data_IF_692439022977
#
_entry.id   IF_692439022977
#
_cell.length_a   1.000
_cell.length_b   1.000
_cell.length_c   1.000
_cell.angle_alpha   90.00
_cell.angle_beta   90.00
_cell.angle_gamma   90.00
#
_symmetry.space_group_name_H-M   'P 1'
#
loop_
_entity.id
_entity.type
_entity.pdbx_description
1 polymer ?
#
# COMPACT_ATOMS: atom_id res chain seq x y z
N UNK A 1 -31.97 -31.61 -44.41
CA UNK A 1 -31.10 -32.55 -43.44
C UNK A 1 -30.37 -31.20 -42.93
N UNK A 2 -30.47 -31.73 -41.43
CA UNK A 2 -29.73 -31.42 -40.12
C UNK A 2 -29.33 -29.30 -40.18
N UNK A 3 -29.58 -28.55 -38.89
CA UNK A 3 -29.93 -28.66 -37.35
C UNK A 3 -29.80 -27.29 -37.16
N UNK A 4 -30.52 -26.50 -36.72
CA UNK A 4 -30.75 -25.57 -35.72
C UNK A 4 -30.62 -25.63 -34.13
N UNK A 5 -29.47 -25.24 -34.01
CA UNK A 5 -30.17 -25.62 -32.20
C UNK A 5 -30.98 -24.66 -31.61
N UNK A 6 -32.22 -25.41 -31.21
CA UNK A 6 -32.59 -24.38 -30.33
C UNK A 6 -32.99 -23.95 -29.01
N UNK A 7 -32.41 -23.43 -28.17
CA UNK A 7 -32.25 -23.37 -26.74
C UNK A 7 -33.33 -23.12 -25.71
N UNK A 8 -33.70 -23.80 -25.06
CA UNK A 8 -34.94 -23.79 -23.99
C UNK A 8 -34.46 -22.59 -22.85
N UNK A 9 -35.39 -21.56 -22.61
CA UNK A 9 -35.63 -20.98 -21.80
C UNK A 9 -36.59 -20.63 -21.08
N UNK A 10 -37.61 -21.67 -20.34
CA UNK A 10 -38.76 -21.27 -19.59
C UNK A 10 -38.78 -19.66 -18.43
N UNK A 11 -39.15 -18.70 -18.56
CA UNK A 11 -39.27 -17.52 -17.67
C UNK A 11 -40.82 -17.36 -17.51
N UNK A 12 -40.72 -18.79 -16.00
CA UNK A 12 -41.88 -18.13 -15.56
C UNK A 12 -42.04 -17.75 -14.19
N UNK A 13 -42.28 -16.67 -13.66
CA UNK A 13 -42.13 -16.17 -12.54
C UNK A 13 -42.72 -14.87 -12.50
N UNK A 14 -44.13 -15.04 -11.92
CA UNK A 14 -45.33 -14.05 -12.39
C UNK A 14 -44.60 -13.35 -10.60
N UNK A 15 -44.89 -12.27 -10.01
CA UNK A 15 -45.25 -11.42 -9.16
C UNK A 15 -46.17 -9.74 -9.34
N UNK A 16 -47.27 -10.28 -8.95
CA UNK A 16 -48.09 -9.32 -8.67
C UNK A 16 -47.45 -8.36 -7.58
N UNK A 17 -47.03 -7.18 -7.96
CA UNK A 17 -47.21 -6.06 -6.63
C UNK A 17 -47.89 -5.00 -7.02
N UNK A 18 -49.01 -4.43 -6.71
CA UNK A 18 -49.24 -3.62 -6.54
C UNK A 18 -49.33 -1.87 -6.57
N UNK A 19 -49.33 -1.11 -7.53
CA UNK A 19 -49.58 0.33 -7.21
C UNK A 19 -48.87 1.18 -6.29
N UNK A 20 -47.92 1.79 -6.87
CA UNK A 20 -46.99 2.48 -6.02
C UNK A 20 -46.20 3.39 -6.92
N UNK A 21 -46.53 4.81 -7.39
CA UNK A 21 -44.99 5.79 -7.94
C UNK A 21 -44.09 5.99 -7.25
N UNK A 22 -43.17 5.41 -7.84
CA UNK A 22 -41.26 5.86 -7.79
C UNK A 22 -41.42 6.55 -8.17
N UNK A 23 -40.82 7.63 -8.23
CA UNK A 23 -40.33 9.19 -8.58
C UNK A 23 -38.80 8.49 -8.69
N UNK A 24 -38.35 8.32 -10.67
CA UNK A 24 -37.25 8.54 -10.71
C UNK A 24 -35.95 9.13 -10.81
N UNK A 25 -35.50 9.58 -9.66
CA UNK A 25 -34.46 10.33 -9.44
C UNK A 25 -33.27 9.84 -9.89
N UNK A 26 -32.83 10.13 -11.02
CA UNK A 26 -31.33 9.70 -11.67
C UNK A 26 -30.93 9.22 -10.48
N UNK A 27 -30.00 8.05 -10.53
CA UNK A 27 -29.11 7.79 -9.93
C UNK A 27 -27.81 8.15 -10.32
N UNK A 28 -26.51 8.63 -9.98
CA UNK A 28 -25.39 8.64 -10.03
C UNK A 28 -24.56 7.21 -10.59
N UNK A 29 -24.69 6.69 -11.41
CA UNK A 29 -23.55 5.32 -11.14
C UNK A 29 -22.51 5.88 -10.19
N UNK A 30 -22.78 5.02 -9.26
CA UNK A 30 -21.65 4.99 -8.22
C UNK A 30 -20.04 5.13 -8.94
N UNK A 31 -19.05 6.23 -9.06
CA UNK A 31 -18.25 5.64 -9.02
C UNK A 31 -17.49 4.45 -8.79
N UNK A 32 -17.02 3.31 -9.10
CA UNK A 32 -16.00 2.23 -8.78
C UNK A 32 -15.08 2.91 -9.15
N UNK A 33 -14.60 3.43 -7.37
CA UNK A 33 -13.30 3.90 -7.32
C UNK A 33 -11.82 3.32 -7.55
N UNK A 34 -11.40 3.16 -8.69
CA UNK A 34 -10.34 2.69 -9.69
C UNK A 34 -9.42 2.67 -8.42
N UNK A 35 -9.03 3.28 -7.61
CA UNK A 35 -7.75 3.69 -7.01
C UNK A 35 -7.39 1.76 -6.58
N UNK A 36 -6.25 1.65 -6.84
CA UNK A 36 -5.58 0.30 -6.04
C UNK A 36 -5.15 0.49 -4.84
N UNK A 37 -5.14 -0.09 -3.77
CA UNK A 37 -4.83 0.01 -2.55
C UNK A 37 -4.63 1.42 -1.87
N UNK A 38 -5.48 1.80 -1.57
CA UNK A 38 -6.09 2.21 0.23
C UNK A 38 -5.77 1.39 0.90
N UNK A 39 -4.68 1.79 1.94
CA UNK A 39 -4.21 1.24 3.16
C UNK A 39 -5.77 0.79 4.04
N UNK A 40 -6.57 1.27 4.29
CA UNK A 40 -7.75 0.81 5.15
C UNK A 40 -8.72 -0.20 4.45
N UNK A 41 -7.51 -1.23 3.21
CA UNK A 41 -8.17 -2.40 2.87
C UNK A 41 -7.17 -3.80 2.82
N UNK A 42 -6.02 -3.55 3.76
CA UNK A 42 -5.15 -4.77 4.25
C UNK A 42 -6.06 -5.41 5.87
N UNK A 43 -6.70 -6.46 5.40
CA UNK A 43 -7.56 -6.95 7.12
C UNK A 43 -6.12 -7.03 7.75
N UNK A 44 -5.33 -7.25 7.57
CA UNK A 44 -4.26 -7.87 8.85
C UNK A 44 -2.53 -6.63 8.66
N UNK A 45 -2.66 -5.58 8.80
CA UNK A 45 -1.88 -5.00 8.45
C UNK A 45 -2.13 -3.79 9.63
N UNK A 46 -1.35 -3.41 10.51
CA UNK A 46 -1.20 -2.46 11.69
C UNK A 46 0.15 -1.70 11.21
N UNK A 47 -0.15 -0.50 11.20
CA UNK A 47 0.43 0.94 11.11
C UNK A 47 1.31 1.10 12.42
N UNK A 48 2.70 0.75 12.48
CA UNK A 48 3.23 1.28 13.34
C UNK A 48 3.77 2.56 13.28
N UNK A 49 4.13 3.58 14.16
CA UNK A 49 5.26 4.93 13.96
C UNK A 49 6.69 4.63 15.37
N UNK A 50 7.87 4.67 15.00
CA UNK A 50 8.87 5.38 15.61
C UNK A 50 9.40 6.60 14.99
N UNK A 51 10.28 7.18 16.17
CA UNK A 51 10.97 8.61 16.08
C UNK A 51 12.22 8.33 16.76
N UNK A 52 13.13 8.91 16.06
CA UNK A 52 14.84 8.90 16.30
C UNK A 52 15.70 9.60 15.34
N UNK A 53 16.77 9.44 15.54
CA UNK A 53 18.07 10.08 14.67
C UNK A 53 18.10 8.42 13.90
N UNK A 54 19.02 9.34 12.34
CA UNK A 54 19.42 7.94 11.34
C UNK A 54 20.64 7.08 12.45
N UNK A 55 20.44 6.26 12.31
CA UNK A 55 21.78 5.02 12.36
C UNK A 55 22.56 5.08 11.69
N UNK A 56 21.89 4.40 10.25
CA UNK A 56 22.44 4.31 8.95
C UNK A 56 21.21 4.38 7.97
N UNK A 57 22.07 4.47 6.57
CA UNK A 57 21.14 4.05 5.39
C UNK A 57 21.84 3.51 4.50
N UNK A 58 21.08 2.46 3.89
CA UNK A 58 21.67 1.93 2.74
C UNK A 58 20.95 1.91 1.60
N UNK A 59 21.59 2.26 0.03
CA UNK A 59 20.53 1.83 -1.11
C UNK A 59 21.40 0.56 -2.08
N UNK A 60 20.38 0.32 -2.26
CA UNK A 60 21.06 -1.24 -3.19
C UNK A 60 20.24 -1.36 -4.54
N UNK A 61 20.83 -2.57 -5.61
CA UNK A 61 20.20 -2.77 -6.94
C UNK A 61 19.14 -3.18 -6.53
N UNK A 62 17.84 -2.89 -7.25
CA UNK A 62 16.82 -3.06 -7.57
C UNK A 62 16.37 -4.34 -7.89
N UNK A 63 15.37 -4.98 -7.24
CA UNK A 63 15.34 -6.30 -7.31
C UNK A 63 15.68 -7.16 -6.29
N UNK A 64 16.58 -6.43 -5.18
CA UNK A 64 17.17 -7.01 -4.31
C UNK A 64 16.69 -6.88 -2.48
N UNK A 65 16.96 -7.57 -2.07
CA UNK A 65 16.28 -6.82 -0.37
C UNK A 65 16.89 -7.45 0.79
N UNK A 66 16.52 -7.25 1.85
CA UNK A 66 17.08 -7.65 3.19
C UNK A 66 16.08 -7.81 4.05
N UNK A 67 17.51 -8.84 4.76
CA UNK A 67 17.06 -9.37 6.15
C UNK A 67 17.11 -11.29 5.70
N UNK A 68 17.27 -12.11 6.89
CA UNK A 68 16.65 -13.58 6.72
C UNK A 68 15.83 -13.29 6.22
N UNK A 69 15.76 -14.76 5.67
CA UNK A 69 14.34 -15.68 4.75
C UNK A 69 13.26 -15.41 5.82
N UNK A 70 13.05 -15.37 6.92
CA UNK A 70 12.05 -15.57 7.87
C UNK A 70 11.46 -14.01 7.54
N UNK A 71 12.16 -12.99 8.20
CA UNK A 71 12.33 -11.94 8.16
C UNK A 71 12.57 -10.74 6.95
N UNK A 72 12.33 -11.11 5.98
CA UNK A 72 12.65 -10.63 4.40
C UNK A 72 12.33 -9.28 4.38
N UNK A 73 12.66 -8.32 3.58
CA UNK A 73 11.94 -7.22 2.70
C UNK A 73 12.49 -6.99 1.84
N UNK A 74 11.41 -6.82 0.10
CA UNK A 74 11.92 -6.80 -0.60
C UNK A 74 11.98 -5.21 -0.98
N UNK A 75 13.05 -4.38 -0.55
CA UNK A 75 13.04 -2.80 -0.85
C UNK A 75 14.38 -2.76 -1.77
N UNK A 76 14.48 -1.20 -1.60
CA UNK A 76 15.74 -0.94 -2.15
C UNK A 76 16.89 0.08 -1.40
N UNK A 77 15.62 0.74 -0.90
CA UNK A 77 16.10 1.66 0.32
C UNK A 77 15.95 0.85 1.43
N UNK A 78 16.90 0.85 2.73
CA UNK A 78 17.17 0.17 4.36
C UNK A 78 17.76 1.13 4.78
N UNK A 79 16.98 1.19 6.13
CA UNK A 79 17.68 2.33 7.21
C UNK A 79 17.54 1.76 8.35
N UNK A 80 18.00 2.35 9.51
CA UNK A 80 17.71 2.20 11.14
C UNK A 80 17.74 3.60 11.81
N UNK A 81 16.84 3.63 12.86
CA UNK A 81 17.28 4.57 13.62
C UNK A 81 18.10 4.05 14.99
N UNK A 82 18.63 5.08 15.40
CA UNK A 82 19.62 4.86 16.54
C UNK A 82 19.33 3.97 18.00
N UNK A 83 17.63 4.50 18.40
CA UNK A 83 16.42 4.28 18.89
C UNK A 83 16.11 2.83 19.24
N UNK A 84 16.19 2.19 17.80
CA UNK A 84 15.20 1.18 17.49
C UNK A 84 16.07 -0.17 17.22
N UNK A 85 15.25 -0.97 17.35
CA UNK A 85 15.97 -2.73 16.81
C UNK A 85 15.45 -3.25 15.16
N UNK A 86 14.68 -1.86 15.39
CA UNK A 86 14.22 -2.47 13.84
C UNK A 86 14.79 -1.63 12.46
N UNK A 87 14.54 -2.35 11.64
CA UNK A 87 15.11 -1.91 10.34
C UNK A 87 14.11 -1.52 9.48
N UNK A 88 14.40 -0.44 8.68
CA UNK A 88 12.94 -0.15 7.86
C UNK A 88 13.14 0.19 6.21
N UNK A 89 12.27 -0.07 5.16
CA UNK A 89 13.02 0.39 3.35
C UNK A 89 11.43 0.47 2.85
N UNK A 90 11.60 0.93 1.80
CA UNK A 90 11.28 1.47 0.74
C UNK A 90 11.45 0.80 -0.69
N UNK A 91 10.50 1.18 -1.48
CA UNK A 91 10.69 0.43 -2.82
C UNK A 91 11.17 1.36 -3.68
N UNK A 92 12.19 1.95 -4.68
CA UNK A 92 12.90 2.86 -5.28
C UNK A 92 12.59 2.39 -7.22
N UNK A 93 11.32 1.51 -7.34
CA UNK A 93 11.04 0.82 -8.46
C UNK A 93 10.83 2.20 -9.58
N UNK A 94 11.18 2.49 -10.40
CA UNK A 94 10.37 3.10 -11.71
C UNK A 94 9.11 2.92 -11.91
N UNK A 95 8.74 1.67 -11.72
CA UNK A 95 7.13 1.46 -12.31
C UNK A 95 6.17 1.10 -11.15
N UNK A 96 6.64 1.45 -9.82
CA UNK A 96 6.15 1.29 -8.69
C UNK A 96 4.93 2.94 -9.00
N UNK A 97 3.68 3.25 -8.29
CA UNK A 97 2.86 3.63 -8.52
C UNK A 97 3.49 4.75 -7.75
N UNK A 98 3.98 5.35 -6.58
CA UNK A 98 4.70 5.78 -5.59
C UNK A 98 5.87 6.04 -5.76
N UNK A 99 6.63 6.12 -6.96
CA UNK A 99 7.68 6.27 -7.16
C UNK A 99 8.26 7.59 -6.56
N UNK A 100 7.65 8.82 -7.26
CA UNK A 100 7.74 10.15 -6.77
C UNK A 100 8.35 10.13 -5.75
N UNK A 101 6.73 9.43 -4.32
CA UNK A 101 6.82 9.99 -3.15
C UNK A 101 7.82 9.42 -2.16
N UNK A 102 8.32 8.11 -2.72
CA UNK A 102 9.67 7.08 -2.50
C UNK A 102 10.58 7.68 -2.59
N UNK A 103 10.73 8.48 -3.64
CA UNK A 103 12.37 9.46 -3.95
C UNK A 103 12.21 10.47 -3.13
N UNK A 104 11.13 11.15 -2.44
CA UNK A 104 10.92 12.15 -1.71
C UNK A 104 11.17 11.74 -0.03
N UNK A 105 10.88 10.23 -0.19
CA UNK A 105 11.36 9.87 0.95
C UNK A 105 13.21 9.82 1.48
N UNK A 106 13.34 9.20 0.32
CA UNK A 106 14.55 9.25 0.37
C UNK A 106 15.88 10.30 0.84
N UNK A 107 15.00 11.67 0.03
CA UNK A 107 15.28 13.01 0.14
C UNK A 107 15.57 12.87 1.38
N UNK A 108 14.54 13.31 2.20
CA UNK A 108 13.90 13.41 3.41
C UNK A 108 14.97 13.16 4.38
N UNK A 109 15.28 11.65 4.28
CA UNK A 109 15.90 10.63 5.11
C UNK A 109 17.94 11.23 4.67
N UNK A 110 18.23 11.57 3.30
CA UNK A 110 19.55 12.05 3.26
C UNK A 110 19.73 13.38 4.12
N UNK A 111 19.03 14.68 3.74
CA UNK A 111 18.75 15.44 4.64
C UNK A 111 18.88 15.35 6.13
N UNK A 112 17.92 14.48 6.63
CA UNK A 112 18.17 14.61 8.29
C UNK A 112 19.69 13.53 8.47
N UNK A 113 20.04 13.01 7.74
CA UNK A 113 21.12 12.14 8.30
C UNK A 113 22.54 13.52 8.00
N UNK A 114 22.41 14.10 7.51
CA UNK A 114 23.08 15.04 7.01
C UNK A 114 23.02 16.27 7.79
N UNK A 115 22.00 16.54 8.50
CA UNK A 115 21.99 17.60 9.42
C UNK A 115 21.54 17.14 10.76
N UNK A 116 22.22 15.57 11.08
CA UNK A 116 21.31 15.19 12.42
C UNK A 116 20.27 15.57 13.08
N UNK A 117 19.25 15.28 12.44
CA UNK A 117 17.29 15.59 12.79
C UNK A 117 17.23 14.15 12.37
N UNK A 118 15.75 14.10 13.86
CA UNK A 118 15.48 13.24 13.89
C UNK A 118 14.45 13.01 12.61
N UNK A 119 13.84 11.52 12.46
CA UNK A 119 12.77 11.37 11.94
C UNK A 119 11.82 10.09 12.22
N UNK A 120 10.41 10.76 11.82
CA UNK A 120 9.46 9.90 12.54
C UNK A 120 9.05 9.30 11.21
N UNK A 121 9.01 7.43 11.38
CA UNK A 121 9.12 6.87 10.67
C UNK A 121 7.57 6.18 10.55
N UNK A 122 6.54 6.25 9.50
CA UNK A 122 5.11 5.32 9.54
C UNK A 122 5.50 3.91 8.77
N UNK A 123 5.01 2.71 9.42
CA UNK A 123 5.63 1.55 8.70
C UNK A 123 4.45 0.66 8.80
N UNK A 124 4.15 -0.35 7.88
CA UNK A 124 3.42 -1.72 7.91
C UNK A 124 3.98 -2.77 9.07
N UNK A 125 3.38 -3.22 9.75
CA UNK A 125 3.52 -4.35 10.77
C UNK A 125 2.99 -5.71 9.65
N UNK A 126 3.63 -6.10 8.94
CA UNK A 126 2.83 -7.59 8.43
C UNK A 126 3.94 -8.74 9.73
N UNK A 127 3.72 -9.96 8.83
CA UNK A 127 4.53 -10.86 9.78
C UNK A 127 5.97 -11.08 10.25
N UNK A 128 6.55 -10.02 9.34
CA UNK A 128 7.84 -9.70 10.05
C UNK A 128 8.24 -9.28 10.97
N UNK A 129 8.73 -9.37 11.91
CA UNK A 129 9.21 -9.06 13.37
C UNK A 129 10.19 -7.68 13.59
N UNK A 130 11.36 -7.79 12.89
CA UNK A 130 12.48 -6.85 12.66
C UNK A 130 12.82 -5.73 11.45
N UNK A 131 12.34 -6.05 10.59
CA UNK A 131 12.34 -5.53 9.30
C UNK A 131 11.48 -5.47 8.29
N UNK A 132 10.62 -3.80 8.34
CA UNK A 132 8.93 -3.05 8.03
C UNK A 132 9.65 -2.57 7.19
N UNK A 133 8.15 -2.37 6.19
CA UNK A 133 7.82 -2.09 4.98
C UNK A 133 7.36 0.03 5.48
N UNK A 134 8.15 1.06 5.32
CA UNK A 134 8.37 2.40 5.64
C UNK A 134 6.90 2.79 4.51
N UNK A 135 6.15 3.40 4.73
CA UNK A 135 5.15 4.25 3.79
C UNK A 135 5.52 5.72 3.72
N UNK A 136 6.05 6.20 5.10
CA UNK A 136 6.15 7.98 5.22
C UNK A 136 7.28 8.06 6.62
N UNK A 137 8.35 9.16 6.05
CA UNK A 137 9.04 9.60 6.54
C UNK A 137 9.12 11.71 6.79
N UNK A 138 9.46 11.57 8.31
CA UNK A 138 8.95 12.99 8.50
C UNK A 138 10.24 13.99 9.09
N UNK A 139 11.32 14.54 8.47
CA UNK A 139 12.33 14.83 9.51
C UNK A 139 11.77 16.12 10.68
N UNK A 140 12.06 16.05 12.03
CA UNK A 140 12.01 16.76 12.47
C UNK A 140 13.40 17.91 12.77
N UNK A 141 13.26 18.93 12.49
CA UNK A 141 14.54 20.24 12.37
C UNK A 141 14.46 21.44 13.50
#
# INVERSE_FOLDING_TARGET
MKTKFLFIGLASMVVLALSGVVLWAAHPASEASTAPDSPANRPNQQGGAEIGQLEWIRVHDVGTGYGPSSDFIDVEVVFKLTNSDHAFGFTLRPNDQNALAHQGMLDVLIDAMANDWEVRVEYLTGNNTNNFVAFRVIAYK
#
